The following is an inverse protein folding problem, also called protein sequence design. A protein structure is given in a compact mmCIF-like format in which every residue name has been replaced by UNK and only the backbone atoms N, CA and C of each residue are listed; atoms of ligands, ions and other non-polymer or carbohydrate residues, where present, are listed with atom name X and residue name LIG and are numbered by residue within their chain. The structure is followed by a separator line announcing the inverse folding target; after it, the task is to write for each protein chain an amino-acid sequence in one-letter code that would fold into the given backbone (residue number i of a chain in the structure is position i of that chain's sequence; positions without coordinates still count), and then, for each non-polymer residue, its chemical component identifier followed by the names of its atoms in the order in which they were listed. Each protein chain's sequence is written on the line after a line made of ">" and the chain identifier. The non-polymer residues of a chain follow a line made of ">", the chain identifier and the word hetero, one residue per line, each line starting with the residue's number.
data_IF_644790927567
#
_entry.id   IF_644790927567
#
_cell.length_a   1.000
_cell.length_b   1.000
_cell.length_c   1.000
_cell.angle_alpha   90.00
_cell.angle_beta   90.00
_cell.angle_gamma   90.00
#
_symmetry.space_group_name_H-M   'P 1'
#
loop_
_entity.id
_entity.type
_entity.pdbx_description
1 polymer ?
#
# COMPACT_ATOMS: atom_id res chain seq x y z
N UNK A 1 -25.90 1.74 -14.68
CA UNK A 1 -24.18 2.37 -15.13
C UNK A 1 -23.15 1.52 -14.95
N UNK A 2 -22.86 0.49 -15.74
CA UNK A 2 -21.45 -0.29 -15.43
C UNK A 2 -19.92 0.42 -15.49
N UNK A 3 -19.78 0.53 -14.30
CA UNK A 3 -18.79 1.15 -14.04
C UNK A 3 -17.27 0.04 -14.14
N UNK A 4 -17.30 0.17 -15.84
CA UNK A 4 -16.07 -0.73 -16.42
C UNK A 4 -14.61 -0.23 -15.74
N UNK A 5 -13.87 -0.52 -15.07
CA UNK A 5 -12.53 -0.12 -14.29
C UNK A 5 -11.75 -0.45 -16.03
N UNK A 6 -10.68 0.56 -16.53
CA UNK A 6 -9.92 0.17 -17.65
C UNK A 6 -8.19 -0.52 -17.04
N UNK A 7 -7.41 -1.01 -17.52
CA UNK A 7 -6.57 -1.82 -17.26
C UNK A 7 -5.35 -0.97 -16.43
N UNK A 8 -5.80 0.39 -16.78
CA UNK A 8 -4.48 1.35 -16.36
C UNK A 8 -5.02 1.78 -14.59
N UNK A 9 -5.97 1.65 -14.36
CA UNK A 9 -6.89 1.86 -12.65
C UNK A 9 -6.93 0.80 -12.30
N UNK A 10 -6.82 -0.48 -12.92
CA UNK A 10 -6.77 -1.92 -12.40
C UNK A 10 -5.55 -1.94 -11.79
N UNK A 11 -4.39 -1.47 -13.11
CA UNK A 11 -3.07 -1.83 -12.59
C UNK A 11 -2.54 -0.93 -11.09
N UNK A 12 -3.10 1.05 -11.39
CA UNK A 12 -3.13 1.30 -9.95
C UNK A 12 -3.06 1.23 -8.66
N UNK A 13 -4.19 0.39 -8.80
CA UNK A 13 -5.37 -0.26 -7.75
C UNK A 13 -4.82 -1.57 -7.22
N UNK A 14 -4.29 -2.18 -8.10
CA UNK A 14 -3.85 -3.57 -7.97
C UNK A 14 -2.16 -3.60 -6.95
N UNK A 15 -1.32 -2.79 -7.02
CA UNK A 15 -0.34 -2.55 -6.08
C UNK A 15 -0.48 -2.77 -4.76
N UNK A 16 -1.54 -2.10 -4.67
CA UNK A 16 -2.46 -1.62 -3.31
C UNK A 16 -3.35 -2.30 -2.93
N UNK A 17 -3.82 -3.55 -3.54
CA UNK A 17 -5.07 -4.23 -3.46
C UNK A 17 -5.12 -5.71 -3.37
N UNK A 18 -3.27 -6.71 -3.77
CA UNK A 18 -3.29 -7.69 -3.43
C UNK A 18 -2.21 -7.80 -2.51
N UNK A 19 -1.95 -6.97 -1.25
CA UNK A 19 -1.56 -7.12 -0.16
C UNK A 19 -2.26 -7.71 0.64
N UNK A 20 -3.88 -6.69 0.38
CA UNK A 20 -4.53 -7.23 1.14
C UNK A 20 -5.88 -8.40 1.24
N UNK A 21 -5.89 -8.96 0.22
CA UNK A 21 -6.87 -10.61 -0.05
C UNK A 21 -5.80 -11.36 0.83
N UNK A 22 -4.89 -11.53 1.21
CA UNK A 22 -4.13 -12.98 1.72
C UNK A 22 -3.91 -12.21 3.33
N UNK A 23 -4.54 -11.08 3.92
CA UNK A 23 -4.18 -10.65 5.11
C UNK A 23 -5.71 -10.04 5.71
N UNK A 24 -6.65 -11.02 6.17
CA UNK A 24 -7.93 -10.54 6.56
C UNK A 24 -7.93 -9.77 7.47
N UNK A 25 -7.19 -9.53 8.81
CA UNK A 25 -6.34 -8.65 9.69
C UNK A 25 -6.35 -6.95 9.07
N UNK A 26 -5.91 -6.92 8.08
CA UNK A 26 -5.21 -5.37 6.98
C UNK A 26 -6.78 -5.51 6.07
N UNK A 27 -7.60 -6.44 5.48
CA UNK A 27 -8.64 -5.79 5.03
C UNK A 27 -10.00 -4.99 5.88
N UNK A 28 -9.53 -5.37 7.10
CA UNK A 28 -10.86 -4.56 8.20
C UNK A 28 -10.08 -3.31 8.56
N UNK A 29 -8.26 -3.14 8.87
CA UNK A 29 -8.14 -1.73 8.99
C UNK A 29 -8.06 -1.12 7.45
N UNK A 30 -8.13 -1.59 6.27
CA UNK A 30 -8.65 -0.76 5.01
C UNK A 30 -10.21 -0.18 5.20
N UNK A 31 -11.10 -1.42 5.58
CA UNK A 31 -12.22 -0.86 5.56
C UNK A 31 -12.65 0.36 6.67
N UNK A 32 -11.98 -0.28 7.65
CA UNK A 32 -11.98 0.96 8.49
C UNK A 32 -11.58 2.05 8.21
N UNK A 33 -10.80 2.58 6.94
CA UNK A 33 -10.41 4.04 7.10
C UNK A 33 -9.16 4.06 7.41
N UNK A 34 -8.23 2.97 8.08
CA UNK A 34 -7.14 3.05 8.95
C UNK A 34 -5.65 2.99 8.29
N UNK A 35 -5.84 2.00 7.22
CA UNK A 35 -4.62 1.91 6.02
C UNK A 35 -5.26 2.66 4.80
N UNK A 36 -4.54 2.85 3.99
CA UNK A 36 -5.10 3.19 2.72
C UNK A 36 -5.36 1.72 1.27
N UNK A 37 -6.05 1.30 0.88
CA UNK A 37 -6.39 0.86 -0.16
C UNK A 37 -7.99 0.40 -0.87
N UNK A 38 -8.15 -0.02 -1.73
CA UNK A 38 -8.68 -0.61 -2.24
C UNK A 38 -10.18 -0.92 -1.62
N UNK A 39 -11.35 -0.49 -0.98
CA UNK A 39 -12.25 -0.53 -0.62
C UNK A 39 -13.28 -2.07 -0.97
N UNK A 40 -13.87 -2.71 -0.41
CA UNK A 40 -14.49 -3.78 -0.60
C UNK A 40 -15.34 -3.94 -1.88
N UNK A 41 -15.56 -3.04 -2.22
CA UNK A 41 -16.27 -2.47 -4.07
C UNK A 41 -15.13 -2.70 -4.99
N UNK A 42 -14.16 -1.80 -4.57
CA UNK A 42 -13.30 -1.73 -5.66
C UNK A 42 -12.12 -3.03 -5.69
N UNK A 43 -12.41 -3.60 -4.85
CA UNK A 43 -11.72 -5.00 -4.82
C UNK A 43 -12.38 -6.15 -5.85
N UNK A 44 -13.79 -6.35 -5.79
CA UNK A 44 -14.58 -6.99 -6.24
C UNK A 44 -14.28 -7.13 -8.08
N UNK A 45 -14.74 -5.66 -8.23
CA UNK A 45 -13.99 -5.04 -9.61
C UNK A 45 -12.81 -5.24 -10.29
N UNK A 46 -11.85 -5.00 -9.44
CA UNK A 46 -10.47 -5.77 -9.73
C UNK A 46 -10.85 -7.43 -10.22
N UNK A 47 -11.09 -7.86 -9.18
CA UNK A 47 -11.14 -9.58 -9.57
C UNK A 47 -11.92 -9.78 -10.68
N UNK A 48 -13.15 -9.22 -10.74
CA UNK A 48 -14.14 -9.50 -12.44
C UNK A 48 -13.64 -8.85 -13.09
N UNK A 49 -12.93 -7.85 -13.59
CA UNK A 49 -11.71 -7.43 -14.48
C UNK A 49 -10.51 -8.30 -14.88
N UNK A 50 -10.00 -8.97 -13.57
CA UNK A 50 -9.04 -9.95 -14.03
C UNK A 50 -8.88 -11.62 -14.14
N UNK A 51 -10.60 -11.53 -14.16
CA UNK A 51 -10.97 -12.91 -14.73
C UNK A 51 -11.15 -12.81 -16.23
N UNK A 52 -11.44 -11.58 -16.97
CA UNK A 52 -12.13 -11.38 -17.83
C UNK A 52 -10.62 -10.98 -18.95
N UNK A 53 -9.47 -10.44 -17.95
CA UNK A 53 -8.48 -10.29 -19.22
C UNK A 53 -7.08 -11.16 -18.84
N UNK A 54 -6.80 -11.52 -19.75
CA UNK A 54 -5.32 -12.56 -19.57
C UNK A 54 -4.26 -11.92 -19.28
N UNK A 55 -3.78 -10.46 -19.56
CA UNK A 55 -3.27 -10.07 -19.41
C UNK A 55 -3.23 -9.57 -17.37
N UNK A 56 -3.93 -9.20 -16.97
CA UNK A 56 -4.48 -8.99 -16.01
C UNK A 56 -3.98 -10.19 -14.85
N UNK A 57 -4.90 -11.63 -15.19
CA UNK A 57 -4.66 -12.64 -14.62
C UNK A 57 -3.68 -12.75 -14.55
N UNK A 58 -2.49 -12.80 -15.37
CA UNK A 58 -1.25 -13.11 -15.51
C UNK A 58 -0.55 -12.34 -13.92
N UNK A 59 -0.67 -10.95 -14.45
CA UNK A 59 -0.01 -10.11 -13.51
C UNK A 59 -0.32 -10.00 -11.80
N UNK A 60 -2.01 -10.56 -11.45
CA UNK A 60 -2.40 -10.97 -10.27
C UNK A 60 -1.71 -11.97 -9.98
N UNK A 61 -1.44 -13.28 -10.87
CA UNK A 61 -0.85 -14.25 -9.99
C UNK A 61 0.89 -14.54 -10.06
N UNK A 62 1.28 -13.51 -10.71
CA UNK A 62 2.44 -13.12 -10.72
C UNK A 62 2.93 -12.51 -9.12
N UNK A 63 1.90 -11.77 -9.16
CA UNK A 63 2.03 -10.96 -8.00
C UNK A 63 2.00 -11.56 -6.52
N UNK A 64 0.82 -12.49 -6.39
CA UNK A 64 0.20 -13.57 -5.66
C UNK A 64 1.55 -14.53 -5.32
N UNK A 65 2.15 -15.13 -6.26
CA UNK A 65 2.85 -16.11 -6.13
C UNK A 65 4.64 -15.11 -5.44
N UNK A 66 5.06 -14.03 -5.82
CA UNK A 66 6.08 -13.32 -5.27
C UNK A 66 5.61 -13.09 -3.78
N UNK A 67 4.67 -12.41 -3.73
CA UNK A 67 4.08 -12.58 -1.99
C UNK A 67 3.72 -13.74 -1.37
N UNK A 68 3.46 -14.87 -1.55
CA UNK A 68 3.78 -15.82 -1.00
C UNK A 68 5.38 -16.75 -0.79
N UNK A 69 6.20 -16.25 -1.72
CA UNK A 69 7.26 -16.46 -1.50
C UNK A 69 7.99 -15.51 -0.79
N UNK A 70 7.64 -14.02 -0.35
CA UNK A 70 8.07 -13.12 0.43
C UNK A 70 7.62 -13.86 2.00
N UNK A 71 6.61 -14.51 2.52
CA UNK A 71 6.20 -14.89 3.34
C UNK A 71 6.09 -16.10 3.75
N UNK A 72 6.69 -16.59 2.86
CA UNK A 72 7.69 -18.04 3.59
C UNK A 72 8.86 -17.73 3.84
N UNK A 73 9.70 -17.19 2.73
CA UNK A 73 11.27 -16.75 3.24
C UNK A 73 11.40 -15.46 4.26
N UNK A 74 10.45 -14.78 4.66
CA UNK A 74 10.36 -14.28 5.76
C UNK A 74 9.15 -14.32 7.08
N UNK A 75 9.00 -15.37 7.45
CA UNK A 75 7.61 -15.95 8.26
C UNK A 75 8.11 -15.95 9.88
N UNK A 76 9.43 -15.07 9.81
CA UNK A 76 9.95 -15.04 11.47
C UNK A 76 9.85 -13.66 11.82
N UNK A 77 9.59 -13.09 12.11
CA UNK A 77 9.39 -11.36 13.01
C UNK A 77 10.72 -10.62 13.24
N UNK A 78 11.12 -10.02 12.56
CA UNK A 78 12.16 -9.19 12.58
C UNK A 78 13.08 -9.27 14.06
N UNK A 79 14.20 -9.67 14.47
CA UNK A 79 15.20 -9.40 15.37
C UNK A 79 14.35 -8.28 16.61
N UNK A 80 14.03 -7.82 17.54
CA UNK A 80 13.53 -7.00 18.10
C UNK A 80 14.19 -5.31 18.48
N UNK A 81 15.66 -5.59 17.92
CA UNK A 81 16.97 -4.74 17.93
C UNK A 81 16.69 -4.27 16.40
N UNK A 82 16.68 -5.02 15.93
CA UNK A 82 16.20 -4.19 13.92
C UNK A 82 14.69 -3.47 14.20
N UNK A 83 14.06 -4.23 14.62
CA UNK A 83 12.86 -3.28 14.73
C UNK A 83 13.02 -2.12 15.30
N UNK A 84 13.05 -2.18 16.32
CA UNK A 84 13.47 -0.47 17.13
C UNK A 84 14.57 0.26 16.05
N UNK A 85 15.30 -0.11 15.36
CA UNK A 85 16.32 0.53 14.45
C UNK A 85 16.11 1.04 13.50
N UNK A 86 15.12 0.39 13.02
CA UNK A 86 14.13 1.07 11.77
C UNK A 86 12.89 1.67 12.07
N UNK A 87 12.36 1.49 13.35
CA UNK A 87 11.91 2.38 13.35
C UNK A 87 12.42 4.03 14.18
N UNK A 88 13.24 3.96 14.93
CA UNK A 88 13.80 4.74 15.06
C UNK A 88 14.99 6.13 14.30
N UNK A 89 14.76 4.99 12.75
CA UNK A 89 15.33 5.56 11.29
C UNK A 89 14.29 6.33 10.82
N UNK A 90 13.13 5.40 10.92
CA UNK A 90 11.80 6.33 9.99
C UNK A 90 11.28 7.39 10.82
N UNK A 91 11.27 7.77 12.28
CA UNK A 91 10.97 8.55 12.98
C UNK A 91 12.03 9.99 12.71
N UNK A 92 13.18 9.55 12.64
CA UNK A 92 14.73 10.80 12.55
C UNK A 92 14.51 10.79 11.38
N UNK A 93 14.00 10.18 10.27
CA UNK A 93 13.89 10.61 8.63
C UNK A 93 12.90 11.78 8.77
N UNK A 94 11.67 11.35 8.86
CA UNK A 94 10.36 12.16 8.99
C UNK A 94 10.52 13.53 9.75
N UNK A 95 10.95 13.44 11.23
CA UNK A 95 11.27 14.63 11.42
C UNK A 95 12.41 15.50 11.03
N UNK A 96 13.27 14.75 10.33
CA UNK A 96 14.32 15.66 9.00
C UNK A 96 13.62 16.45 8.21
N UNK A 97 12.73 15.45 7.72
CA UNK A 97 11.50 16.17 6.69
C UNK A 97 11.07 17.28 6.99
N UNK A 98 10.60 17.16 8.29
CA UNK A 98 9.49 18.11 8.74
C UNK A 98 10.48 19.34 8.82
N UNK A 99 11.62 19.42 9.99
CA UNK A 99 12.33 20.42 9.53
C UNK A 99 12.88 21.22 8.91
N UNK A 100 13.28 20.11 7.47
CA UNK A 100 13.68 21.02 5.91
C UNK A 100 12.21 22.32 5.71
N UNK A 101 11.11 21.75 5.89
CA UNK A 101 9.65 22.32 5.65
C UNK A 101 9.53 23.48 6.65
N UNK A 102 9.98 23.58 7.70
CA UNK A 102 9.57 24.88 8.89
C UNK A 102 10.47 25.96 8.63
N UNK A 103 11.77 26.26 7.79
CA UNK A 103 12.80 27.04 7.59
C UNK A 103 12.34 28.35 6.74
N UNK A 104 11.14 27.85 6.41
CA UNK A 104 10.93 29.10 5.10
C UNK A 104 9.86 29.70 5.72
N UNK A 105 9.52 30.82 7.21
CA UNK A 105 8.37 31.49 7.08
C UNK A 105 9.46 32.78 7.57
N UNK A 106 9.93 33.45 6.70
CA UNK A 106 10.51 35.09 7.08
C UNK A 106 9.19 36.09 6.60
N UNK A 107 8.69 36.63 7.77
CA UNK A 107 7.86 37.50 8.42
C UNK A 107 8.33 38.73 8.04
N UNK A 108 8.06 39.13 7.00
CA UNK A 108 8.62 40.61 6.48
C UNK A 108 7.54 41.53 7.25
N UNK A 109 8.08 41.84 8.16
CA UNK A 109 7.48 43.37 8.87
C UNK A 109 7.73 44.68 8.06
N UNK A 110 6.53 44.88 7.33
CA UNK A 110 6.17 46.33 7.02
C UNK A 110 6.29 47.41 7.72
N UNK A 111 7.03 48.28 7.26
CA UNK A 111 6.41 49.47 8.23
C UNK A 111 7.12 51.15 7.10
#
# INVERSE_FOLDING_TARGET
>A
MSEELTCEELRAQLDAYLDCEECDDLAALVEAGTLNGPDARMRRLLEAHARQCPHCATVVDAERHMRRALRRCYSHQAPEGLRASIMELTVSRSRRAVRTRVTRIDITEER
#
